data_IF_896525641233
#
_entry.id   IF_896525641233
#
_cell.length_a   1.000
_cell.length_b   1.000
_cell.length_c   1.000
_cell.angle_alpha   90.00
_cell.angle_beta   90.00
_cell.angle_gamma   90.00
#
_symmetry.space_group_name_H-M   'P 1'
#
loop_
_entity.id
_entity.type
_entity.pdbx_description
1 polymer ?
#
# COMPACT_ATOMS: atom_id res chain seq x y z
N UNK A 1 -14.48 -23.54 22.84
CA UNK A 1 -13.29 -23.14 23.50
C UNK A 1 -13.11 -21.42 23.05
N UNK A 2 -13.05 -21.20 21.73
CA UNK A 2 -12.95 -19.95 21.64
C UNK A 2 -13.92 -18.59 22.13
N UNK A 3 -15.48 -19.22 22.19
CA UNK A 3 -15.84 -18.44 23.06
C UNK A 3 -15.68 -17.95 24.50
N UNK A 4 -14.40 -18.83 25.54
CA UNK A 4 -13.83 -19.22 26.78
C UNK A 4 -13.03 -17.82 26.79
N UNK A 5 -12.39 -17.62 25.46
CA UNK A 5 -11.29 -16.55 24.64
C UNK A 5 -11.98 -15.18 24.59
N UNK A 6 -12.59 -15.39 23.69
CA UNK A 6 -13.36 -14.21 23.24
C UNK A 6 -14.54 -13.52 23.60
N UNK A 7 -15.34 -14.51 24.31
CA UNK A 7 -16.70 -14.23 24.77
C UNK A 7 -17.56 -14.64 23.54
N UNK A 8 -18.93 -14.60 23.69
CA UNK A 8 -20.12 -15.54 22.90
C UNK A 8 -19.85 -14.25 21.49
N UNK A 9 -19.97 -12.98 21.90
CA UNK A 9 -20.45 -11.55 21.16
C UNK A 9 -19.36 -11.29 20.21
N UNK A 10 -17.79 -12.28 20.17
CA UNK A 10 -16.76 -12.02 19.78
C UNK A 10 -16.25 -13.42 19.16
N UNK A 11 -17.35 -14.08 18.47
CA UNK A 11 -17.26 -15.21 17.90
C UNK A 11 -18.24 -15.37 16.47
N UNK A 12 -17.98 -15.81 15.10
CA UNK A 12 -19.26 -15.90 14.64
C UNK A 12 -19.04 -16.88 13.53
N UNK A 13 -19.88 -18.07 13.72
CA UNK A 13 -19.83 -19.09 12.27
C UNK A 13 -21.01 -17.84 11.30
N UNK A 14 -21.39 -17.01 10.98
CA UNK A 14 -22.21 -17.09 10.56
C UNK A 14 -22.06 -16.48 9.03
N UNK A 15 -22.43 -17.34 8.01
CA UNK A 15 -22.19 -17.05 6.72
C UNK A 15 -21.96 -15.74 6.79
N UNK A 16 -22.50 -14.66 6.16
CA UNK A 16 -22.42 -13.32 5.67
C UNK A 16 -21.39 -13.18 6.55
N UNK A 17 -20.98 -13.33 7.77
CA UNK A 17 -19.60 -12.79 8.62
C UNK A 17 -18.67 -13.20 8.23
N UNK A 18 -18.23 -14.63 7.97
CA UNK A 18 -16.94 -15.38 7.63
C UNK A 18 -17.25 -15.06 6.06
N UNK A 19 -17.83 -14.42 5.15
CA UNK A 19 -17.87 -14.22 3.87
C UNK A 19 -17.09 -13.00 3.73
N UNK A 20 -17.47 -11.52 4.12
CA UNK A 20 -16.94 -10.46 4.55
C UNK A 20 -15.10 -10.29 5.10
N UNK A 21 -15.19 -11.48 6.03
CA UNK A 21 -13.90 -11.37 6.63
C UNK A 21 -13.16 -12.01 5.72
N UNK A 22 -13.69 -13.55 4.77
CA UNK A 22 -12.79 -13.57 3.76
C UNK A 22 -12.66 -13.09 2.27
N UNK A 23 -12.68 -12.37 2.40
CA UNK A 23 -12.44 -10.98 1.04
C UNK A 23 -11.18 -10.23 1.70
N UNK A 24 -10.56 -9.61 0.81
CA UNK A 24 -10.08 -8.30 0.28
C UNK A 24 -9.88 -7.41 -0.54
N UNK A 25 -9.23 -6.59 -1.18
CA UNK A 25 -9.26 -6.21 -2.72
C UNK A 25 -8.32 -6.73 -3.76
N UNK A 26 -8.31 -7.94 -3.62
CA UNK A 26 -7.77 -8.72 -4.72
C UNK A 26 -8.88 -8.78 -5.69
N UNK A 27 -9.65 -8.96 -5.71
CA UNK A 27 -10.63 -8.83 -6.75
C UNK A 27 -10.13 -7.63 -7.84
N UNK A 28 -9.37 -6.78 -7.40
CA UNK A 28 -8.74 -5.78 -8.52
C UNK A 28 -8.40 -6.79 -9.88
N UNK A 29 -7.58 -8.11 -9.47
CA UNK A 29 -7.06 -8.94 -10.16
C UNK A 29 -7.89 -9.54 -10.44
N UNK A 30 -7.97 -9.86 -12.27
CA UNK A 30 -8.63 -11.19 -12.23
C UNK A 30 -7.87 -12.39 -12.59
N UNK A 31 -6.96 -12.06 -12.14
CA UNK A 31 -6.10 -13.40 -12.73
C UNK A 31 -6.08 -14.06 -10.89
N UNK A 32 -6.04 -12.96 -10.05
CA UNK A 32 -5.78 -13.51 -8.46
C UNK A 32 -7.17 -13.90 -8.26
N UNK A 33 -7.86 -13.36 -8.65
CA UNK A 33 -9.71 -13.44 -8.19
C UNK A 33 -10.44 -15.43 -8.41
N UNK A 34 -9.60 -15.77 -9.89
CA UNK A 34 -9.99 -16.97 -10.22
C UNK A 34 -9.74 -18.09 -8.92
N UNK A 35 -8.60 -17.77 -8.57
CA UNK A 35 -7.70 -18.24 -7.61
C UNK A 35 -8.38 -18.24 -5.87
N UNK A 36 -8.79 -17.39 -5.55
CA UNK A 36 -9.52 -16.85 -3.74
C UNK A 36 -10.77 -16.42 -3.82
N UNK A 37 -12.06 -16.74 -5.25
CA UNK A 37 -13.24 -16.34 -4.87
C UNK A 37 -13.76 -17.26 -3.78
N UNK A 38 -13.22 -18.58 -3.76
CA UNK A 38 -14.45 -20.00 -2.89
C UNK A 38 -13.15 -19.83 -1.47
N UNK A 39 -12.85 -19.41 -1.39
CA UNK A 39 -11.73 -19.13 0.05
C UNK A 39 -12.56 -18.70 1.09
N UNK A 40 -13.28 -18.99 2.11
CA UNK A 40 -14.18 -18.68 3.33
C UNK A 40 -13.27 -19.35 4.61
N UNK A 41 -13.43 -18.81 5.59
CA UNK A 41 -12.97 -18.81 6.54
C UNK A 41 -13.87 -19.85 7.47
N UNK A 42 -13.94 -20.58 7.87
CA UNK A 42 -14.76 -21.45 9.06
C UNK A 42 -15.18 -20.85 10.29
N UNK A 43 -14.58 -19.57 10.93
CA UNK A 43 -15.14 -18.86 11.85
C UNK A 43 -14.38 -17.60 11.95
N UNK A 44 -15.18 -16.74 12.35
CA UNK A 44 -14.24 -15.45 12.21
C UNK A 44 -14.12 -15.06 14.14
N UNK A 45 -13.26 -14.51 14.55
CA UNK A 45 -12.98 -13.88 16.08
C UNK A 45 -12.78 -12.28 16.01
N UNK A 46 -12.78 -11.83 16.99
CA UNK A 46 -12.35 -10.39 17.32
C UNK A 46 -11.76 -10.25 18.36
N UNK A 47 -10.28 -9.97 18.23
CA UNK A 47 -9.82 -9.77 19.35
C UNK A 47 -10.02 -8.64 20.02
N UNK A 48 -10.07 -8.48 21.43
CA UNK A 48 -9.80 -7.09 22.00
C UNK A 48 -8.49 -6.64 22.88
N UNK A 49 -7.97 -7.74 23.49
CA UNK A 49 -6.75 -7.99 24.07
C UNK A 49 -5.81 -8.29 23.56
N UNK A 50 -4.11 -8.38 23.44
CA UNK A 50 -3.11 -9.12 23.47
C UNK A 50 -2.88 -10.77 24.04
N UNK A 51 -3.45 -10.80 25.20
CA UNK A 51 -3.24 -12.48 25.96
C UNK A 51 -4.37 -13.08 25.01
N UNK A 52 -5.58 -12.56 24.28
CA UNK A 52 -6.29 -13.28 23.50
C UNK A 52 -5.62 -13.69 22.48
N UNK A 53 -4.58 -13.52 21.98
CA UNK A 53 -4.03 -13.83 20.99
C UNK A 53 -2.87 -14.68 20.97
N UNK A 54 -2.41 -15.19 22.20
CA UNK A 54 -1.60 -16.04 22.63
C UNK A 54 -2.42 -17.42 22.85
N UNK A 55 -3.60 -17.02 23.31
CA UNK A 55 -4.68 -18.29 23.94
C UNK A 55 -5.11 -18.85 22.49
N UNK A 56 -5.68 -18.03 21.74
CA UNK A 56 -5.32 -18.42 20.13
C UNK A 56 -4.65 -19.41 19.40
N UNK A 57 -3.12 -18.92 19.38
CA UNK A 57 -2.20 -19.88 19.16
C UNK A 57 -2.28 -21.17 19.63
N UNK A 58 -2.61 -21.38 21.01
CA UNK A 58 -2.35 -22.58 21.42
C UNK A 58 -3.68 -23.31 20.98
N UNK A 59 -4.77 -23.18 21.34
CA UNK A 59 -5.81 -23.67 21.12
C UNK A 59 -5.94 -24.14 19.28
N UNK A 60 -5.22 -23.33 18.52
CA UNK A 60 -5.23 -24.05 17.20
C UNK A 60 -3.68 -24.12 16.62
N UNK A 61 -2.89 -24.38 17.16
CA UNK A 61 -1.66 -24.85 17.12
C UNK A 61 -2.19 -26.45 17.96
N UNK A 62 -2.84 -26.99 18.95
CA UNK A 62 -3.43 -27.57 19.25
C UNK A 62 -4.15 -28.73 18.24
N UNK A 63 -4.65 -28.26 17.97
CA UNK A 63 -5.94 -29.01 16.78
C UNK A 63 -5.49 -28.53 15.31
N UNK A 64 -4.35 -27.95 15.51
CA UNK A 64 -3.50 -27.45 13.85
C UNK A 64 -4.96 -26.96 13.00
N UNK A 65 -5.40 -25.69 13.25
CA UNK A 65 -6.59 -25.17 12.66
C UNK A 65 -5.90 -24.32 12.08
N UNK A 66 -5.36 -23.79 10.75
CA UNK A 66 -5.22 -22.30 10.30
C UNK A 66 -5.64 -21.15 11.17
N UNK A 67 -4.75 -19.59 10.79
CA UNK A 67 -4.98 -18.43 11.53
C UNK A 67 -4.80 -17.85 10.27
N UNK A 68 -5.39 -17.07 10.19
CA UNK A 68 -5.17 -15.73 9.03
C UNK A 68 -5.95 -14.47 9.83
N UNK A 69 -4.50 -13.63 10.08
CA UNK A 69 -4.41 -12.45 10.93
C UNK A 69 -5.74 -11.35 9.98
N UNK A 70 -6.49 -10.39 10.14
CA UNK A 70 -6.91 -9.65 9.38
C UNK A 70 -7.10 -8.05 9.78
N UNK A 71 -6.17 -6.88 9.41
CA UNK A 71 -7.04 -5.89 10.22
C UNK A 71 -7.92 -5.27 8.90
N UNK A 72 -7.71 -3.90 8.31
CA UNK A 72 -8.93 -3.13 7.58
C UNK A 72 -9.18 -3.81 6.32
N UNK A 73 -8.72 -5.30 5.63
CA UNK A 73 -8.96 -5.78 4.89
C UNK A 73 -8.66 -5.02 3.20
N UNK A 74 -7.62 -4.11 3.57
CA UNK A 74 -7.62 -3.37 2.79
C UNK A 74 -6.43 -3.96 1.26
N UNK A 75 -5.96 -5.04 1.34
CA UNK A 75 -4.89 -5.77 0.65
C UNK A 75 -5.83 -5.69 -0.62
N UNK A 76 -4.80 -6.08 -1.62
CA UNK A 76 -4.79 -6.24 -2.88
C UNK A 76 -4.35 -7.69 -3.49
N UNK A 77 -3.78 -8.45 -2.75
CA UNK A 77 -2.87 -10.06 -3.05
C UNK A 77 -3.34 -10.71 -2.28
N UNK A 78 -4.93 -10.58 -1.36
CA UNK A 78 -4.75 -11.90 -0.73
C UNK A 78 -4.51 -12.00 0.68
N UNK A 79 -3.77 -11.07 0.79
CA UNK A 79 -2.89 -11.11 2.41
C UNK A 79 -4.19 -11.63 3.42
N UNK A 80 -5.08 -11.13 3.51
CA UNK A 80 -6.07 -11.78 4.48
C UNK A 80 -7.04 -12.30 4.02
N UNK A 81 -7.13 -13.36 2.78
CA UNK A 81 -7.76 -14.20 2.43
C UNK A 81 -7.65 -15.73 2.94
N UNK A 82 -8.09 -16.59 4.00
CA UNK A 82 -8.38 -17.52 4.24
C UNK A 82 -8.39 -18.34 3.24
N UNK A 83 -6.76 -18.90 2.81
CA UNK A 83 -6.95 -20.00 1.42
C UNK A 83 -7.34 -21.36 1.89
N UNK A 84 -6.66 -21.49 2.97
CA UNK A 84 -7.31 -23.14 3.67
C UNK A 84 -8.28 -22.98 4.56
N UNK A 85 -9.37 -21.99 4.07
CA UNK A 85 -10.35 -22.39 5.68
C UNK A 85 -9.79 -21.63 7.22
N UNK A 86 -9.91 -22.57 8.33
CA UNK A 86 -9.51 -22.10 9.72
C UNK A 86 -10.15 -20.47 10.12
N UNK A 87 -9.41 -20.22 11.19
CA UNK A 87 -10.12 -19.00 11.89
C UNK A 87 -9.40 -17.94 11.40
N UNK A 88 -10.18 -16.96 10.85
CA UNK A 88 -10.11 -15.51 10.66
C UNK A 88 -9.88 -14.70 11.77
N UNK A 89 -8.64 -14.13 12.63
CA UNK A 89 -8.71 -13.09 13.74
C UNK A 89 -9.04 -11.82 13.35
N UNK A 90 -9.66 -11.13 13.75
CA UNK A 90 -9.89 -9.33 13.03
C UNK A 90 -9.30 -8.80 14.14
N UNK A 91 -8.47 -7.83 14.27
CA UNK A 91 -7.43 -7.57 15.18
C UNK A 91 -7.80 -5.65 15.41
N UNK A 92 -8.86 -5.70 14.25
CA UNK A 92 -9.73 -4.11 14.13
C UNK A 92 -10.13 -3.32 15.74
N UNK A 93 -9.93 -3.99 16.59
CA UNK A 93 -10.86 -3.58 17.95
C UNK A 93 -9.13 -3.32 19.48
N UNK A 94 -8.32 -4.08 19.01
CA UNK A 94 -6.88 -4.20 19.83
C UNK A 94 -6.18 -2.57 19.07
N UNK A 95 -6.73 -1.33 19.10
CA UNK A 95 -6.16 -0.11 18.19
C UNK A 95 -5.99 1.45 18.96
N UNK A 96 -5.21 0.52 20.71
CA UNK A 96 -4.87 2.07 21.57
C UNK A 96 -3.61 2.46 20.85
N UNK A 97 -3.30 3.75 20.84
CA UNK A 97 -2.10 4.28 20.59
C UNK A 97 -0.82 4.51 22.01
N UNK A 98 -0.13 3.65 22.40
CA UNK A 98 0.34 3.47 23.32
C UNK A 98 1.29 4.64 23.54
N UNK A 99 2.29 4.75 22.87
CA UNK A 99 3.00 6.00 22.81
C UNK A 99 3.37 6.66 21.78
N UNK A 100 3.69 8.34 22.05
CA UNK A 100 4.32 9.06 20.84
C UNK A 100 5.26 10.05 21.28
N UNK A 101 6.34 9.33 21.33
CA UNK A 101 7.42 10.22 21.90
C UNK A 101 8.62 9.53 20.81
N UNK A 102 9.75 10.57 20.86
CA UNK A 102 11.35 10.05 20.32
C UNK A 102 11.08 10.16 19.01
N UNK A 103 9.92 10.46 17.93
CA UNK A 103 9.96 10.20 16.48
C UNK A 103 9.48 9.08 16.27
N UNK A 104 9.00 8.34 17.42
CA UNK A 104 8.28 7.12 17.31
C UNK A 104 6.81 7.09 17.90
N UNK A 105 5.86 5.92 16.98
CA UNK A 105 4.37 6.10 17.55
C UNK A 105 4.42 4.70 17.93
N UNK A 106 4.04 4.30 19.22
CA UNK A 106 4.19 2.80 19.55
C UNK A 106 2.46 2.71 19.70
N UNK A 107 1.99 1.55 18.95
CA UNK A 107 0.62 1.37 19.20
C UNK A 107 0.08 -0.21 18.97
N UNK A 108 -0.76 -0.12 19.53
CA UNK A 108 -1.47 -1.80 18.98
C UNK A 108 -1.99 -2.09 17.33
N UNK A 109 -1.80 -3.74 17.24
CA UNK A 109 -2.01 -3.57 15.72
C UNK A 109 -2.94 -3.63 15.04
N UNK A 110 -4.21 -3.47 15.53
CA UNK A 110 -5.53 -2.61 15.31
C UNK A 110 -5.42 -1.07 15.22
N UNK A 111 -4.55 -0.41 15.49
CA UNK A 111 -4.96 1.05 15.44
C UNK A 111 -4.74 1.68 13.90
N UNK A 112 -5.53 2.51 13.82
CA UNK A 112 -5.97 2.93 12.58
C UNK A 112 -4.82 4.20 11.80
N UNK A 113 -4.53 3.65 10.90
CA UNK A 113 -3.92 5.00 10.58
C UNK A 113 -3.65 6.53 10.58
N UNK A 114 -5.11 6.10 10.08
CA UNK A 114 -5.55 8.11 9.90
C UNK A 114 -6.13 8.49 11.61
N UNK A 115 -6.48 7.64 12.72
CA UNK A 115 -6.51 8.15 14.08
C UNK A 115 -5.17 8.18 15.29
N UNK A 116 -4.16 7.36 14.04
CA UNK A 116 -2.66 7.73 14.37
C UNK A 116 -2.19 8.77 13.49
N UNK A 117 -2.31 9.35 12.99
CA UNK A 117 -2.13 10.66 12.08
C UNK A 117 -2.15 11.55 12.48
N UNK A 118 -3.76 11.92 12.68
CA UNK A 118 -4.05 12.94 13.74
C UNK A 118 -3.63 12.95 15.32
N UNK A 119 -3.51 11.40 15.96
CA UNK A 119 -2.87 11.77 17.30
C UNK A 119 -1.44 12.32 17.57
N UNK A 120 -0.27 12.05 16.11
CA UNK A 120 0.68 12.84 15.89
C UNK A 120 0.71 14.23 15.60
N UNK A 121 -0.33 14.77 15.01
CA UNK A 121 0.15 15.54 14.21
C UNK A 121 -0.57 16.90 15.29
N UNK A 122 -1.51 16.18 16.28
CA UNK A 122 -1.68 17.03 17.30
C UNK A 122 0.06 17.06 18.41
N UNK A 123 0.67 16.59 18.06
CA UNK A 123 2.50 16.66 18.96
C UNK A 123 2.99 17.19 17.64
N UNK A 124 3.20 17.84 17.22
CA UNK A 124 3.74 18.36 16.04
C UNK A 124 4.75 17.34 14.84
N UNK A 125 4.06 16.10 15.10
CA UNK A 125 4.54 15.08 13.98
C UNK A 125 3.55 14.67 13.26
N UNK A 126 3.96 13.46 12.40
CA UNK A 126 3.27 13.03 11.25
C UNK A 126 3.93 11.79 10.47
N UNK A 127 3.16 11.06 10.38
CA UNK A 127 3.96 9.36 9.69
C UNK A 127 4.80 9.59 8.45
N UNK A 128 5.89 9.03 8.67
CA UNK A 128 6.62 8.81 7.91
C UNK A 128 6.12 8.63 6.10
N UNK A 129 5.64 7.61 6.12
CA UNK A 129 4.79 6.82 5.39
C UNK A 129 3.36 6.45 5.75
N UNK A 130 2.40 6.12 4.69
CA UNK A 130 1.22 5.75 4.72
C UNK A 130 0.42 5.58 3.63
N UNK A 131 -0.37 4.16 3.59
CA UNK A 131 -0.94 4.01 2.27
C UNK A 131 -2.28 4.72 2.03
N UNK A 132 -2.70 5.13 0.57
CA UNK A 132 -4.04 6.17 0.54
C UNK A 132 -5.08 5.52 0.98
N UNK A 133 -4.69 4.19 1.67
CA UNK A 133 -6.38 3.79 2.69
C UNK A 133 -6.12 3.69 4.06
N UNK A 134 -5.33 4.67 4.31
CA UNK A 134 -5.03 5.24 5.89
C UNK A 134 -6.03 5.01 6.70
N UNK A 135 -7.04 5.52 6.18
CA UNK A 135 -8.42 5.64 6.79
C UNK A 135 -8.55 4.59 7.34
N UNK A 136 -8.64 3.41 6.80
CA UNK A 136 -8.88 2.29 6.96
C UNK A 136 -8.19 1.02 7.65
N UNK A 137 -6.55 1.06 6.79
CA UNK A 137 -5.67 0.40 7.06
C UNK A 137 -5.34 0.44 8.65
N UNK A 138 -4.89 -0.81 9.13
CA UNK A 138 -4.45 -0.37 10.56
C UNK A 138 -2.94 -1.01 10.35
N UNK A 139 -2.38 -0.65 11.41
CA UNK A 139 -0.76 -0.53 11.69
C UNK A 139 -0.03 -1.77 11.30
N UNK A 140 -0.66 -3.02 11.55
CA UNK A 140 -0.12 -4.31 11.52
C UNK A 140 -0.12 -4.51 10.16
N UNK A 141 -1.58 -4.44 9.66
CA UNK A 141 -2.14 -4.94 7.93
C UNK A 141 -1.03 -4.10 7.21
N UNK A 142 -0.58 -2.67 7.27
CA UNK A 142 0.33 -1.77 6.83
C UNK A 142 1.75 -2.26 6.76
N UNK A 143 1.45 -2.91 8.18
CA UNK A 143 3.19 -3.79 7.59
C UNK A 143 3.35 -4.73 7.24
N UNK A 144 2.26 -5.83 7.39
CA UNK A 144 2.59 -7.09 7.40
C UNK A 144 1.96 -7.01 5.34
N UNK A 145 1.01 -6.11 5.23
CA UNK A 145 0.64 -6.02 3.96
C UNK A 145 0.97 -5.02 2.64
N UNK A 146 1.33 -4.04 3.34
CA UNK A 146 1.99 -2.78 2.52
C UNK A 146 3.48 -2.13 2.28
N UNK A 147 3.83 -1.22 1.54
CA UNK A 147 5.15 -1.71 0.98
C UNK A 147 5.37 0.09 1.00
N UNK A 148 4.52 0.54 0.30
CA UNK A 148 5.09 1.99 0.00
C UNK A 148 3.73 3.11 -0.12
N UNK A 149 3.52 4.44 0.40
CA UNK A 149 2.72 5.10 0.22
C UNK A 149 3.05 6.81 -0.03
N UNK A 150 2.10 7.70 0.94
CA UNK A 150 2.32 8.69 0.93
C UNK A 150 3.44 9.25 1.70
N UNK A 151 4.43 10.20 1.17
CA UNK A 151 5.91 9.91 1.80
C UNK A 151 6.86 9.06 1.27
N UNK A 152 6.80 8.36 0.35
CA UNK A 152 7.46 7.52 0.07
C UNK A 152 8.60 8.11 -1.11
N UNK A 153 8.19 9.19 -1.66
CA UNK A 153 9.10 10.24 -2.19
C UNK A 153 10.66 10.71 -1.24
N UNK A 154 10.60 11.01 -0.19
CA UNK A 154 11.27 11.02 0.99
C UNK A 154 11.91 10.05 1.70
N UNK A 155 11.26 9.35 2.25
CA UNK A 155 11.31 8.44 3.34
C UNK A 155 11.49 6.64 2.47
N UNK A 156 11.48 6.72 1.45
CA UNK A 156 10.88 5.57 0.92
C UNK A 156 9.99 4.32 0.75
N UNK A 157 10.15 2.91 1.12
CA UNK A 157 9.21 1.93 1.27
C UNK A 157 9.31 2.10 3.22
N UNK A 158 8.14 0.53 3.31
CA UNK A 158 8.63 0.58 4.79
C UNK A 158 9.39 0.00 5.38
N UNK A 159 10.21 -0.78 4.52
CA UNK A 159 11.50 -1.52 4.87
C UNK A 159 12.72 -0.61 4.92
N UNK A 160 12.38 0.34 4.52
CA UNK A 160 13.29 1.78 3.93
C UNK A 160 13.69 2.16 5.45
N UNK A 161 13.59 1.76 6.47
CA UNK A 161 13.67 2.41 8.31
C UNK A 161 12.48 3.02 8.50
N UNK A 162 11.25 2.48 8.13
CA UNK A 162 9.75 3.60 8.40
C UNK A 162 9.73 2.73 9.83
N UNK A 163 9.59 1.14 9.38
CA UNK A 163 9.05 0.62 11.11
C UNK A 163 10.35 0.38 11.89
N UNK A 164 9.95 0.89 13.05
CA UNK A 164 10.70 0.56 14.55
C UNK A 164 11.26 -0.87 14.53
N UNK A 165 10.16 -0.94 15.16
CA UNK A 165 10.12 -2.61 15.73
C UNK A 165 8.65 -2.95 15.50
N UNK A 166 8.30 -4.46 15.72
CA UNK A 166 7.46 -5.27 16.23
C UNK A 166 7.52 -6.05 17.43
N UNK A 167 6.36 -6.05 18.22
CA UNK A 167 6.02 -6.99 18.78
C UNK A 167 5.15 -8.84 18.07
N UNK A 168 5.99 -9.63 18.51
CA UNK A 168 5.35 -11.08 17.33
C UNK A 168 5.05 -11.94 18.16
N UNK A 169 3.60 -13.00 18.33
CA UNK A 169 3.99 -14.10 18.84
C UNK A 169 3.56 -15.10 17.93
N UNK A 170 3.91 -15.89 17.74
CA UNK A 170 3.87 -17.43 17.01
C UNK A 170 3.64 -18.36 17.40
N UNK A 171 2.95 -19.41 17.09
CA UNK A 171 2.67 -20.94 17.74
C UNK A 171 3.88 -21.54 18.45
N UNK A 172 5.00 -21.02 18.31
CA UNK A 172 6.37 -21.93 18.60
C UNK A 172 7.16 -20.96 19.53
N UNK A 173 6.64 -19.36 18.74
CA UNK A 173 7.27 -18.39 19.53
C UNK A 173 6.62 -17.39 20.47
N UNK A 174 7.28 -17.30 21.49
CA UNK A 174 6.72 -16.57 22.74
C UNK A 174 6.66 -14.82 22.27
N UNK A 175 5.80 -14.14 22.84
CA UNK A 175 6.42 -12.66 22.66
C UNK A 175 7.50 -12.54 22.51
N UNK A 176 7.82 -11.68 21.41
CA UNK A 176 9.12 -11.32 20.89
C UNK A 176 9.40 -10.33 19.77
N UNK A 177 9.97 -9.53 20.50
CA UNK A 177 10.75 -7.69 19.93
C UNK A 177 11.26 -8.35 18.60
N UNK A 178 10.99 -7.62 17.80
CA UNK A 178 11.74 -7.55 16.07
C UNK A 178 12.19 -6.16 15.91
N UNK A 179 13.22 -5.95 15.69
CA UNK A 179 14.37 -4.93 15.17
C UNK A 179 14.75 -4.76 14.03
N UNK A 180 15.44 -3.75 13.50
CA UNK A 180 16.17 -4.16 12.80
C UNK A 180 16.17 -4.77 11.47
N UNK A 181 17.54 -5.62 10.98
CA UNK A 181 16.94 -7.09 10.13
C UNK A 181 16.39 -7.65 10.41
N UNK A 182 15.68 -8.06 11.62
CA UNK A 182 14.54 -8.78 11.73
C UNK A 182 13.20 -8.84 11.32
N UNK A 183 13.00 -7.58 11.25
CA UNK A 183 12.03 -7.11 10.14
C UNK A 183 11.55 -7.05 8.89
N UNK A 184 12.79 -7.63 8.36
CA UNK A 184 12.75 -8.24 7.11
C UNK A 184 12.18 -9.70 7.01
N UNK A 185 11.86 -10.23 7.67
CA UNK A 185 11.06 -11.12 8.15
C UNK A 185 9.48 -11.04 8.48
N UNK A 186 9.14 -9.97 8.38
CA UNK A 186 7.80 -9.34 8.84
C UNK A 186 7.45 -8.46 7.95
N UNK A 187 7.54 -7.61 7.58
CA UNK A 187 7.42 -6.49 6.72
C UNK A 187 7.04 -7.24 5.08
N UNK A 188 5.97 -7.28 4.92
CA UNK A 188 5.16 -7.65 3.80
C UNK A 188 5.08 -9.40 3.77
N UNK A 189 5.41 -9.90 4.77
CA UNK A 189 4.92 -11.01 5.17
C UNK A 189 3.49 -11.68 4.85
N UNK A 190 2.62 -11.07 4.81
CA UNK A 190 1.34 -11.27 4.67
C UNK A 190 0.50 -12.37 6.11
N UNK A 191 1.14 -12.03 7.24
CA UNK A 191 1.07 -12.87 9.02
C UNK A 191 1.57 -14.08 8.60
N UNK A 192 2.24 -14.45 7.63
CA UNK A 192 2.64 -15.85 7.85
C UNK A 192 3.73 -16.23 8.77
N UNK A 193 4.39 -15.18 9.40
CA UNK A 193 5.46 -15.19 10.42
C UNK A 193 5.20 -15.19 12.05
N UNK A 194 3.91 -14.77 12.35
CA UNK A 194 3.27 -14.43 13.34
C UNK A 194 2.23 -13.47 13.53
N UNK A 195 1.88 -13.22 14.83
CA UNK A 195 0.55 -11.99 14.73
C UNK A 195 1.37 -11.25 15.67
N UNK A 196 1.35 -9.58 15.05
CA UNK A 196 1.91 -8.83 15.70
C UNK A 196 0.83 -8.12 17.29
N UNK A 197 1.30 -7.93 18.16
CA UNK A 197 0.75 -7.40 19.63
C UNK A 197 1.26 -6.00 19.67
N UNK A 198 2.12 -5.56 19.04
CA UNK A 198 2.46 -4.33 18.85
C UNK A 198 3.28 -3.67 17.58
N UNK A 199 3.18 -2.55 17.28
CA UNK A 199 3.69 -2.19 16.11
C UNK A 199 4.49 -0.33 16.66
N UNK A 200 5.58 0.13 16.05
CA UNK A 200 6.32 1.10 16.57
C UNK A 200 6.64 1.53 15.06
N UNK A 201 5.87 3.01 14.71
CA UNK A 201 6.60 3.36 13.16
C UNK A 201 7.27 4.32 13.61
N UNK A 202 7.71 4.83 13.19
CA UNK A 202 8.48 6.26 12.35
C UNK A 202 7.46 7.30 12.15
N UNK A 203 8.14 8.53 12.57
CA UNK A 203 6.99 9.66 12.78
C UNK A 203 8.53 10.66 11.96
N UNK A 204 7.63 11.99 11.60
CA UNK A 204 8.52 12.65 11.07
C UNK A 204 7.95 14.16 11.74
N UNK A 205 8.70 15.20 11.67
CA UNK A 205 8.26 16.60 12.03
C UNK A 205 7.04 16.69 11.21
N UNK A 206 6.13 17.68 11.51
CA UNK A 206 4.83 18.23 10.93
C UNK A 206 5.17 19.13 10.05
N UNK A 207 4.77 19.23 9.24
CA UNK A 207 5.15 20.87 8.06
C UNK A 207 4.14 21.50 7.80
N UNK A 208 3.88 22.69 7.35
CA UNK A 208 3.16 23.06 6.48
C UNK A 208 3.03 22.41 4.62
N UNK A 209 1.84 22.35 4.68
CA UNK A 209 1.76 21.76 2.89
C UNK A 209 1.55 22.76 1.92
N UNK A 210 1.86 22.60 0.89
CA UNK A 210 1.73 22.98 -0.31
C UNK A 210 1.17 22.22 -1.53
N UNK A 211 0.12 21.86 -2.03
CA UNK A 211 -0.10 21.23 -3.50
C UNK A 211 -0.09 21.91 -4.49
N UNK A 212 0.68 20.98 -5.49
CA UNK A 212 1.26 22.27 -6.79
C UNK A 212 0.45 20.96 -8.03
N UNK A 213 -0.42 21.00 -9.08
CA UNK A 213 -0.11 20.97 -9.82
C UNK A 213 0.05 21.18 -11.38
N UNK A 214 0.72 20.72 -12.23
CA UNK A 214 1.78 20.55 -13.35
C UNK A 214 1.11 20.33 -14.60
N UNK A 215 0.29 20.58 -15.39
CA UNK A 215 0.31 20.50 -16.97
C UNK A 215 1.44 20.61 -17.55
N UNK A 216 1.49 19.06 -18.53
CA UNK A 216 2.43 19.24 -19.78
C UNK A 216 2.01 18.84 -20.91
N UNK A 217 2.56 19.45 -22.30
CA UNK A 217 2.32 18.75 -23.15
C UNK A 217 2.76 17.05 -23.82
N UNK A 218 3.22 17.06 -23.37
CA UNK A 218 4.61 15.90 -23.37
C UNK A 218 4.82 14.69 -22.35
N UNK A 219 4.83 13.57 -22.09
CA UNK A 219 5.57 12.66 -21.32
C UNK A 219 6.81 13.33 -20.88
N UNK A 220 7.87 13.57 -22.08
CA UNK A 220 8.99 13.75 -21.69
C UNK A 220 9.26 14.75 -20.81
N UNK A 221 8.53 16.12 -20.85
CA UNK A 221 8.47 17.21 -20.51
C UNK A 221 8.16 17.27 -19.08
N UNK A 222 7.08 16.39 -18.69
CA UNK A 222 6.60 15.66 -17.37
C UNK A 222 7.43 15.13 -16.59
N UNK A 223 7.91 14.04 -17.12
CA UNK A 223 8.69 13.02 -16.23
C UNK A 223 10.31 13.71 -16.42
N UNK A 224 10.98 14.51 -17.10
CA UNK A 224 12.01 15.46 -16.62
C UNK A 224 11.63 16.09 -15.71
N UNK A 225 10.66 16.97 -15.32
CA UNK A 225 10.16 17.99 -14.70
C UNK A 225 10.42 16.80 -12.96
N UNK A 226 8.79 16.02 -13.40
CA UNK A 226 9.18 15.08 -11.77
C UNK A 226 10.41 14.29 -11.43
N UNK A 227 11.43 14.22 -12.26
CA UNK A 227 12.72 13.63 -11.83
C UNK A 227 13.42 14.61 -11.31
N UNK A 228 13.57 16.20 -11.72
CA UNK A 228 14.31 17.14 -11.26
C UNK A 228 13.56 17.50 -9.90
N UNK A 229 12.07 17.81 -10.02
CA UNK A 229 11.60 17.86 -8.57
C UNK A 229 11.82 17.05 -7.47
N UNK A 230 11.86 15.74 -7.52
CA UNK A 230 11.96 14.47 -7.01
C UNK A 230 13.50 14.60 -6.50
N UNK A 231 14.77 14.77 -7.13
CA UNK A 231 16.03 14.87 -6.99
C UNK A 231 16.48 16.23 -6.35
N UNK A 232 15.50 16.94 -5.82
CA UNK A 232 16.02 18.83 -5.38
C UNK A 232 15.99 18.47 -4.28
N UNK A 233 17.61 18.88 -3.94
CA UNK A 233 17.90 18.83 -2.54
C UNK A 233 17.19 19.82 -1.17
N UNK A 234 17.15 19.78 0.06
CA UNK A 234 16.60 20.57 0.71
C UNK A 234 15.04 20.94 0.46
N UNK A 235 14.10 20.06 -0.57
CA UNK A 235 12.69 20.13 -0.52
C UNK A 235 12.05 19.36 0.04
N UNK A 236 11.63 19.34 0.66
CA UNK A 236 10.51 18.42 1.46
C UNK A 236 9.48 17.92 0.84
N UNK A 237 9.03 16.90 0.04
CA UNK A 237 8.42 16.08 -0.75
C UNK A 237 7.08 15.19 -0.33
N UNK A 238 6.51 15.16 -0.12
CA UNK A 238 5.17 14.37 0.86
C UNK A 238 4.66 13.61 -0.37
N UNK A 239 4.44 13.99 -1.50
CA UNK A 239 4.36 13.13 -2.70
C UNK A 239 4.59 14.05 -3.38
N UNK A 240 5.05 12.90 -5.01
CA UNK A 240 4.96 13.27 -6.44
C UNK A 240 4.85 12.05 -7.11
N UNK A 241 3.72 12.44 -8.02
CA UNK A 241 2.97 11.79 -9.10
C UNK A 241 2.65 12.25 -10.24
N UNK A 242 2.86 11.57 -11.77
CA UNK A 242 2.35 11.90 -12.53
C UNK A 242 1.21 11.17 -13.59
N UNK A 243 0.38 11.67 -13.87
CA UNK A 243 -0.89 11.20 -15.23
C UNK A 243 -0.70 11.38 -15.99
N UNK A 244 -0.88 10.10 -17.21
CA UNK A 244 -1.46 10.36 -18.18
C UNK A 244 -2.69 11.43 -18.71
N UNK A 245 -2.99 12.37 -19.31
CA UNK A 245 -4.49 12.69 -19.59
C UNK A 245 -5.81 11.94 -19.56
N UNK A 246 -5.96 10.84 -20.07
CA UNK A 246 -7.29 9.91 -19.68
C UNK A 246 -7.05 9.38 -17.98
N UNK A 247 -5.69 9.73 -17.59
CA UNK A 247 -5.88 8.67 -16.21
C UNK A 247 -7.03 9.79 -15.20
N UNK A 248 -6.92 10.82 -15.37
CA UNK A 248 -7.52 12.04 -14.83
C UNK A 248 -9.09 11.92 -15.00
N UNK A 249 -9.63 11.33 -15.54
CA UNK A 249 -10.97 11.23 -15.75
C UNK A 249 -11.65 10.54 -15.20
N UNK A 250 -11.25 9.93 -14.40
CA UNK A 250 -11.34 8.72 -13.22
C UNK A 250 -11.83 9.48 -12.14
N UNK A 251 -10.51 10.29 -11.85
CA UNK A 251 -10.98 11.29 -10.58
C UNK A 251 -12.39 11.92 -10.21
N UNK A 252 -12.92 12.38 -11.44
CA UNK A 252 -14.21 12.78 -11.35
C UNK A 252 -15.38 11.89 -11.02
N UNK A 253 -16.20 12.31 -9.80
CA UNK A 253 -17.03 11.37 -8.82
C UNK A 253 -16.33 10.15 -7.98
N UNK A 254 -15.32 10.80 -7.37
CA UNK A 254 -14.69 9.91 -6.33
C UNK A 254 -15.57 10.55 -5.22
N UNK A 255 -16.02 9.28 -4.50
CA UNK A 255 -16.81 9.50 -2.94
C UNK A 255 -16.26 10.83 -2.43
N UNK A 256 -14.79 11.49 -2.21
CA UNK A 256 -14.57 12.77 -1.92
C UNK A 256 -15.23 13.55 -2.72
N UNK A 257 -15.17 13.89 -3.76
CA UNK A 257 -15.59 14.98 -4.79
C UNK A 257 -17.04 15.14 -4.44
N UNK A 258 -17.82 14.24 -4.13
CA UNK A 258 -19.08 14.23 -3.04
C UNK A 258 -19.36 14.58 -1.83
N UNK A 259 -18.52 14.28 -0.89
CA UNK A 259 -18.51 14.67 0.16
C UNK A 259 -17.98 16.36 0.36
N UNK A 260 -17.17 16.74 -0.24
CA UNK A 260 -16.42 17.57 -0.39
C UNK A 260 -16.85 18.87 -0.58
N UNK A 261 -18.33 18.81 -1.23
CA UNK A 261 -19.49 20.16 -1.35
C UNK A 261 -19.16 20.79 -1.95
N UNK A 262 -18.42 21.40 -3.18
CA UNK A 262 -18.32 22.38 -3.84
C UNK A 262 -16.87 23.37 -4.54
N UNK A 263 -16.04 22.13 -4.58
CA UNK A 263 -14.82 21.81 -5.31
C UNK A 263 -14.87 20.42 -5.92
N UNK A 264 -15.32 20.00 -6.87
CA UNK A 264 -14.90 19.42 -7.83
C UNK A 264 -14.26 20.05 -8.85
N UNK A 265 -13.30 19.30 -9.44
CA UNK A 265 -12.27 19.19 -10.33
C UNK A 265 -10.78 20.09 -10.24
N UNK A 266 -9.87 19.50 -9.06
CA UNK A 266 -8.68 19.73 -9.19
C UNK A 266 -8.05 19.88 -10.39
N UNK A 267 -8.22 18.91 -11.26
CA UNK A 267 -7.57 18.37 -12.41
C UNK A 267 -8.39 19.35 -13.73
N UNK A 268 -9.82 19.81 -13.35
CA UNK A 268 -10.40 21.16 -14.59
C UNK A 268 -9.35 21.91 -14.92
N UNK A 269 -9.41 21.81 -16.58
CA UNK A 269 -8.33 22.63 -17.19
C UNK A 269 -6.99 21.62 -17.56
N UNK A 270 -6.96 20.41 -17.08
CA UNK A 270 -5.87 19.57 -17.26
C UNK A 270 -5.89 18.74 -18.11
N UNK A 271 -7.60 18.25 -18.41
CA UNK A 271 -7.89 17.45 -18.99
C UNK A 271 -7.19 16.87 -20.07
N UNK A 272 -6.39 17.56 -20.94
CA UNK A 272 -5.58 17.30 -22.20
C UNK A 272 -4.21 17.45 -22.11
N UNK A 273 -3.43 17.48 -20.59
CA UNK A 273 -2.99 17.68 -20.26
C UNK A 273 -1.93 15.97 -19.17
N UNK A 274 -0.55 16.27 -19.38
CA UNK A 274 0.22 14.85 -18.61
C UNK A 274 0.61 16.04 -17.04
N UNK A 275 -0.25 15.56 -15.93
CA UNK A 275 -0.19 16.45 -15.12
C UNK A 275 0.77 15.72 -14.07
N UNK A 276 1.32 16.53 -13.50
CA UNK A 276 1.99 16.54 -12.42
C UNK A 276 2.17 16.76 -11.29
N UNK A 277 1.41 16.17 -9.82
CA UNK A 277 0.90 16.74 -9.04
C UNK A 277 1.99 16.08 -8.07
N UNK A 278 2.05 17.40 -7.53
CA UNK A 278 2.88 17.14 -5.93
C UNK A 278 2.44 17.46 -4.40
N UNK A 279 2.91 17.40 -3.51
CA UNK A 279 2.53 17.58 -2.45
C UNK A 279 3.94 18.30 -1.62
N UNK A 280 4.10 19.14 -1.25
CA UNK A 280 5.49 19.62 -0.74
C UNK A 280 5.70 20.57 0.33
N UNK A 281 6.33 20.53 1.37
CA UNK A 281 6.53 21.99 2.32
C UNK A 281 6.33 23.38 1.64
N UNK A 282 5.34 23.55 2.64
CA UNK A 282 5.05 25.69 1.98
C UNK A 282 6.36 26.23 1.59
N UNK A 283 7.47 26.14 2.49
CA UNK A 283 8.41 26.54 2.35
C UNK A 283 9.45 26.03 0.91
N UNK A 284 8.90 25.25 0.29
CA UNK A 284 9.99 24.95 -0.92
C UNK A 284 9.05 25.76 -2.37
N UNK A 285 7.63 26.26 -1.99
CA UNK A 285 7.27 26.84 -3.25
C UNK A 285 8.47 27.53 -4.46
N UNK A 286 9.48 28.26 -3.45
CA UNK A 286 9.93 29.47 -4.85
C UNK A 286 11.12 28.51 -5.25
N UNK A 287 11.43 27.64 -5.13
CA UNK A 287 12.69 26.21 -5.50
C UNK A 287 12.00 25.83 -6.55
N UNK A 288 10.38 25.02 -5.92
CA UNK A 288 10.02 24.69 -7.08
C UNK A 288 9.45 25.32 -8.50
N UNK A 289 9.22 26.70 -8.47
CA UNK A 289 8.46 27.73 -9.05
C UNK A 289 9.99 27.76 -10.07
N UNK A 290 10.97 27.85 -9.23
CA UNK A 290 12.58 28.06 -10.01
C UNK A 290 12.64 26.68 -11.42
N UNK A 291 12.34 25.58 -10.42
CA UNK A 291 12.89 24.36 -11.37
C UNK A 291 11.19 24.39 -12.37
N UNK A 292 10.65 25.13 -12.05
CA UNK A 292 9.04 25.07 -13.37
C UNK A 292 9.66 26.16 -13.97
N UNK A 293 10.39 27.07 -14.16
CA UNK A 293 10.64 28.28 -15.01
C UNK A 293 11.24 27.90 -16.08
N UNK A 294 12.55 26.92 -15.96
CA UNK A 294 13.25 25.50 -17.31
C UNK A 294 11.83 24.82 -17.94
N UNK A 295 10.91 24.79 -17.26
CA UNK A 295 10.05 23.66 -18.31
C UNK A 295 9.15 23.87 -19.14
N UNK A 296 8.45 23.43 -19.93
CA UNK A 296 7.83 23.87 -20.88
C UNK A 296 6.02 23.56 -20.53
N UNK A 297 5.99 23.77 -19.54
CA UNK A 297 4.57 23.44 -18.64
C UNK A 297 3.15 24.55 -19.11
N UNK A 298 2.07 23.68 -19.72
CA UNK A 298 1.01 24.24 -20.01
C UNK A 298 0.03 25.27 -18.53
N UNK A 299 0.42 24.90 -17.86
CA UNK A 299 -0.94 25.05 -16.40
C UNK A 299 0.19 24.92 -15.24
N UNK A 300 -0.18 26.16 -14.43
CA UNK A 300 0.57 25.61 -12.66
C UNK A 300 -0.99 26.17 -11.69
N UNK A 301 -1.39 25.24 -11.29
CA UNK A 301 -2.38 25.42 -9.75
C UNK A 301 -1.41 25.38 -8.56
N UNK A 302 -1.91 25.70 -7.47
CA UNK A 302 -1.16 26.00 -6.55
C UNK A 302 -2.43 25.39 -5.43
N UNK A 303 -2.27 24.88 -4.38
CA UNK A 303 -3.13 24.65 -3.43
C UNK A 303 -2.53 24.56 -1.82
N UNK A 304 -2.95 25.24 -1.26
CA UNK A 304 -2.78 25.49 0.68
C UNK A 304 -3.43 24.58 1.37
N UNK A 305 -3.03 24.28 2.64
CA UNK A 305 -3.45 24.18 3.54
C UNK A 305 -4.34 22.63 3.28
N UNK A 306 -5.68 22.82 4.00
CA UNK A 306 -6.37 21.07 3.74
C UNK A 306 -6.45 20.68 2.15
N UNK A 307 -6.29 21.36 1.02
CA UNK A 307 -6.75 21.13 0.01
C UNK A 307 -5.42 20.16 -0.86
N UNK A 308 -4.25 20.93 -0.13
CA UNK A 308 -2.75 20.16 -0.65
C UNK A 308 -3.07 18.73 0.42
N UNK A 309 -3.59 18.38 1.24
CA UNK A 309 -3.01 17.10 1.87
C UNK A 309 -4.63 16.07 0.79
N UNK A 310 -5.58 16.83 0.67
CA UNK A 310 -6.38 16.10 -0.12
C UNK A 310 -6.17 15.60 -1.51
N UNK A 311 -5.17 15.73 -1.97
CA UNK A 311 -4.07 15.48 -3.62
C UNK A 311 -4.07 13.96 -2.66
N UNK A 312 -3.68 13.43 -1.62
CA UNK A 312 -3.25 11.82 -0.99
C UNK A 312 -4.48 11.33 -1.44
N UNK A 313 -4.84 11.07 -1.51
CA UNK A 313 -6.15 10.80 -2.32
C UNK A 313 -6.68 10.44 -3.58
N UNK A 314 -5.49 10.62 -4.29
CA UNK A 314 -5.19 10.97 -6.32
C UNK A 314 -4.44 9.52 -6.36
N UNK A 315 -3.95 9.16 -5.66
CA UNK A 315 -2.46 8.73 -5.75
C UNK A 315 -2.02 7.29 -5.55
N UNK A 316 -1.20 6.27 -6.15
CA UNK A 316 -1.10 4.56 -5.96
C UNK A 316 -2.40 3.96 -6.18
N UNK A 317 -3.37 3.19 -5.90
CA UNK A 317 -3.81 2.36 -6.25
C UNK A 317 -5.59 2.98 -6.33
N UNK A 318 -5.22 4.11 -5.60
CA UNK A 318 -7.08 4.57 -5.78
C UNK A 318 -7.36 5.18 -7.20
N UNK A 319 -6.17 5.52 -8.00
CA UNK A 319 -6.58 5.53 -9.44
C UNK A 319 -7.18 4.58 -10.15
N UNK A 320 -6.49 3.26 -10.16
CA UNK A 320 -6.56 2.02 -10.38
C UNK A 320 -8.40 1.68 -9.71
N UNK A 321 -8.30 1.79 -8.11
CA UNK A 321 -10.16 1.62 -7.91
C UNK A 321 -10.76 2.44 -8.40
N UNK A 322 -10.74 3.73 -8.55
CA UNK A 322 -11.63 4.79 -9.29
C UNK A 322 -11.87 4.23 -11.06
N UNK A 323 -10.97 3.75 -11.74
CA UNK A 323 -10.89 3.25 -13.07
C UNK A 323 -12.31 1.61 -12.84
N UNK A 324 -11.71 0.82 -12.07
CA UNK A 324 -11.97 -0.71 -12.40
C UNK A 324 -13.41 -0.09 -11.65
N UNK A 325 -14.03 0.75 -11.19
CA UNK A 325 -15.74 1.36 -11.12
C UNK A 325 -16.20 1.53 -11.88
N UNK A 326 -15.70 1.88 -13.74
CA UNK A 326 -16.05 2.06 -14.62
C UNK A 326 -16.11 1.95 -15.75
N UNK A 327 -14.69 0.93 -15.47
CA UNK A 327 -14.68 0.25 -16.48
C UNK A 327 -14.17 -1.05 -16.55
N UNK A 328 -13.77 -2.53 -17.27
CA UNK A 328 -12.91 -3.18 -17.40
C UNK A 328 -11.62 -3.57 -16.56
N UNK A 329 -10.73 -3.25 -15.98
CA UNK A 329 -9.57 -2.91 -15.93
C UNK A 329 -8.72 -3.32 -14.52
N UNK A 330 -7.42 -3.40 -14.93
CA UNK A 330 -6.54 -3.68 -13.56
C UNK A 330 -5.80 -2.71 -13.60
N UNK A 331 -4.81 -3.22 -12.60
CA UNK A 331 -3.22 -2.20 -12.50
C UNK A 331 -2.14 -3.20 -13.23
N UNK A 332 -0.97 -2.92 -12.96
CA UNK A 332 -0.28 -3.19 -12.45
C UNK A 332 1.30 -2.29 -11.61
N UNK A 333 1.64 -3.05 -11.25
CA UNK A 333 2.90 -2.49 -10.70
C UNK A 333 4.47 -2.39 -11.48
N UNK A 334 4.90 -1.80 -12.07
CA UNK A 334 6.42 -1.63 -12.98
C UNK A 334 7.47 -0.75 -12.34
N UNK A 335 8.76 -1.08 -12.31
CA UNK A 335 9.62 0.02 -12.01
C UNK A 335 10.64 0.51 -13.37
N UNK A 336 10.89 1.52 -13.31
CA UNK A 336 11.47 1.78 -14.10
C UNK A 336 12.92 2.48 -14.04
N UNK A 337 13.81 2.13 -14.64
CA UNK A 337 15.18 2.98 -14.71
C UNK A 337 15.39 4.62 -15.38
N UNK A 338 15.52 5.29 -14.38
CA UNK A 338 15.33 6.91 -14.92
C UNK A 338 15.98 7.46 -16.09
N UNK A 339 16.99 6.52 -16.52
CA UNK A 339 17.51 7.22 -17.83
C UNK A 339 16.32 7.11 -18.87
N UNK A 340 15.89 5.32 -18.67
CA UNK A 340 15.01 4.86 -19.41
C UNK A 340 13.36 4.61 -19.20
N UNK A 341 12.90 5.18 -18.47
CA UNK A 341 11.44 5.51 -18.39
C UNK A 341 10.51 6.15 -19.64
N UNK A 342 11.64 6.93 -20.26
CA UNK A 342 10.71 7.93 -21.38
C UNK A 342 10.55 6.76 -22.30
N UNK A 343 11.64 6.53 -23.04
CA UNK A 343 11.42 5.35 -24.00
C UNK A 343 11.07 4.04 -23.83
N UNK A 344 10.92 3.06 -22.24
CA UNK A 344 9.93 2.49 -22.15
C UNK A 344 8.50 2.40 -22.24
N UNK A 345 8.13 3.97 -21.71
CA UNK A 345 7.11 4.15 -21.69
C UNK A 345 6.10 4.69 -23.07
N UNK A 346 7.12 5.25 -23.86
CA UNK A 346 6.97 5.41 -25.74
C UNK A 346 6.65 4.10 -26.26
N UNK A 347 7.34 3.28 -25.79
CA UNK A 347 7.30 1.90 -27.06
C UNK A 347 6.05 1.15 -26.07
N UNK A 348 5.68 1.15 -25.10
CA UNK A 348 4.70 0.67 -24.53
C UNK A 348 3.52 1.80 -25.02
N UNK A 349 3.12 2.50 -24.62
CA UNK A 349 2.21 3.61 -25.43
C UNK A 349 1.63 3.73 -27.18
N UNK A 350 3.44 3.19 -27.89
CA UNK A 350 2.97 3.16 -29.26
C UNK A 350 2.47 1.37 -29.66
N UNK A 351 2.82 0.57 -28.65
CA UNK A 351 2.15 -0.80 -29.08
C UNK A 351 0.83 -0.59 -28.91
N UNK A 352 0.36 -0.51 -27.43
CA UNK A 352 -0.71 -0.55 -26.79
C UNK A 352 -1.70 0.48 -26.45
N UNK A 353 -1.15 2.14 -26.90
CA UNK A 353 -2.04 2.85 -26.82
C UNK A 353 -3.03 3.02 -25.78
N UNK A 354 -4.24 3.86 -25.79
CA UNK A 354 -5.27 4.08 -24.40
C UNK A 354 -5.23 2.44 -24.18
N UNK A 355 -4.92 1.55 -24.14
CA UNK A 355 -5.20 -0.22 -23.60
C UNK A 355 -4.68 0.04 -22.40
N UNK A 356 -3.33 1.09 -22.23
CA UNK A 356 -2.74 0.99 -20.62
C UNK A 356 -2.27 2.32 -20.80
N UNK A 357 -3.04 2.81 -19.57
CA UNK A 357 -3.03 4.08 -19.36
C UNK A 357 -1.87 4.53 -18.01
N UNK A 358 -1.10 5.59 -18.61
CA UNK A 358 0.08 5.49 -17.53
C UNK A 358 -0.17 6.38 -16.64
N UNK A 359 0.70 5.96 -15.16
CA UNK A 359 0.58 6.73 -13.94
C UNK A 359 1.77 6.03 -13.16
N UNK A 360 2.32 7.27 -12.80
CA UNK A 360 3.54 7.04 -12.10
C UNK A 360 3.65 7.40 -10.37
N UNK A 361 4.32 7.05 -9.81
CA UNK A 361 4.65 7.78 -8.62
C UNK A 361 6.31 7.43 -8.39
N UNK A 362 6.98 8.76 -7.78
CA UNK A 362 8.25 8.44 -7.53
C UNK A 362 8.84 8.32 -6.29
N UNK A 363 9.45 7.32 -6.18
CA UNK A 363 9.79 6.16 -4.38
C UNK A 363 11.49 6.66 -4.55
N UNK A 364 11.71 7.26 -3.72
CA UNK A 364 13.61 6.94 -2.76
C UNK A 364 13.49 5.48 -2.56
N UNK A 365 14.75 5.07 -3.14
CA UNK A 365 15.44 3.40 -3.06
C UNK A 365 16.31 3.80 -3.27
N UNK A 366 17.08 3.80 -1.83
CA UNK A 366 18.31 3.75 -1.21
C UNK A 366 18.66 5.91 -1.33
N UNK A 367 19.49 6.03 -2.20
CA UNK A 367 20.14 7.39 -2.38
C UNK A 367 19.31 7.92 -4.03
N UNK A 368 18.68 7.16 -4.32
CA UNK A 368 18.07 7.16 -5.83
C UNK A 368 16.47 7.39 -6.01
N UNK A 369 16.27 7.62 -7.11
CA UNK A 369 15.16 7.87 -7.20
C UNK A 369 14.22 6.99 -8.23
N UNK A 370 12.87 6.31 -7.76
CA UNK A 370 12.54 4.59 -8.20
C UNK A 370 11.39 5.45 -9.17
N UNK A 371 11.22 5.66 -10.32
CA UNK A 371 10.02 5.91 -10.94
C UNK A 371 8.84 4.56 -11.14
N UNK A 372 8.32 4.36 -10.05
CA UNK A 372 7.32 3.35 -10.16
C UNK A 372 6.14 3.75 -10.86
N UNK A 373 5.56 2.90 -11.93
CA UNK A 373 4.09 2.95 -12.86
C UNK A 373 3.28 2.16 -12.30
N UNK A 374 2.52 2.66 -12.18
CA UNK A 374 1.13 2.05 -11.69
C UNK A 374 -0.08 2.51 -12.60
N UNK A 375 0.47 1.69 -14.09
CA UNK A 375 -0.73 1.89 -15.26
C UNK A 375 -2.08 0.76 -14.29
N UNK A 376 -2.86 2.11 -15.43
CA UNK A 376 -4.02 1.15 -15.39
C UNK A 376 -4.27 0.21 -17.06
N UNK A 377 -4.52 -0.43 -16.81
CA UNK A 377 -4.54 -1.94 -18.43
C UNK A 377 -5.59 -2.44 -18.41
N UNK A 378 -6.38 -2.26 -19.45
CA UNK A 378 -7.81 -2.69 -19.64
C UNK A 378 -7.44 -4.11 -20.67
N UNK A 379 -8.17 -5.06 -20.74
CA UNK A 379 -8.08 -6.30 -21.68
C UNK A 379 -9.70 -6.98 -21.79
N UNK A 380 -9.59 -7.67 -22.44
CA UNK A 380 -10.28 -8.39 -22.86
C UNK A 380 -10.36 -9.99 -22.16
N UNK A 381 -9.17 -10.37 -22.48
CA UNK A 381 -8.88 -11.80 -22.22
C UNK A 381 -8.10 -11.74 -21.14
N UNK A 382 -8.00 -12.90 -20.13
CA UNK A 382 -6.28 -13.09 -19.22
C UNK A 382 -5.35 -13.10 -20.16
N UNK A 383 -5.11 -13.59 -21.25
CA UNK A 383 -3.41 -13.75 -22.09
C UNK A 383 -3.54 -12.55 -22.54
N UNK A 384 -3.92 -11.63 -23.12
CA UNK A 384 -4.16 -10.47 -23.57
C UNK A 384 -3.13 -9.60 -22.21
N UNK A 385 -3.57 -9.55 -20.88
CA UNK A 385 -2.74 -9.10 -19.89
C UNK A 385 -1.35 -9.69 -19.86
N UNK A 386 -1.58 -10.95 -19.88
CA UNK A 386 -0.03 -11.37 -19.42
C UNK A 386 0.76 -11.58 -20.96
N UNK A 387 0.37 -11.22 -22.23
CA UNK A 387 1.04 -11.01 -23.21
C UNK A 387 1.23 -9.00 -23.06
N UNK A 388 1.00 -8.19 -22.72
CA UNK A 388 1.18 -7.28 -22.31
C UNK A 388 2.26 -7.02 -21.06
N UNK A 389 1.96 -7.80 -20.01
CA UNK A 389 3.31 -7.70 -19.20
C UNK A 389 4.26 -8.42 -18.91
N UNK A 390 4.55 -9.40 -20.84
CA UNK A 390 5.74 -9.95 -20.82
C UNK A 390 6.15 -9.29 -21.83
N UNK A 391 5.19 -8.39 -22.92
CA UNK A 391 5.96 -7.61 -23.34
C UNK A 391 6.81 -6.05 -23.06
N UNK A 392 6.07 -5.94 -21.44
CA UNK A 392 7.24 -4.66 -20.64
C UNK A 392 8.48 -5.11 -20.16
N UNK A 393 8.19 -6.99 -20.03
CA UNK A 393 9.60 -6.87 -19.28
C UNK A 393 10.75 -7.82 -20.56
N UNK A 394 10.42 -7.80 -21.62
CA UNK A 394 11.31 -7.98 -22.94
C UNK A 394 12.16 -6.13 -22.97
N UNK A 395 11.30 -5.19 -22.63
CA UNK A 395 11.56 -3.82 -22.69
C UNK A 395 12.60 -3.60 -22.27
N UNK A 396 13.05 -4.42 -21.07
CA UNK A 396 13.73 -4.23 -20.03
C UNK A 396 13.15 -3.45 -18.25
N UNK A 397 11.31 -3.60 -18.62
CA UNK A 397 10.95 -2.78 -17.47
C UNK A 397 11.12 -4.03 -16.38
N UNK A 398 11.29 -3.79 -15.22
CA UNK A 398 10.78 -4.51 -13.83
C UNK A 398 9.34 -4.73 -14.04
N UNK A 399 8.90 -5.55 -13.79
CA UNK A 399 7.59 -5.76 -13.80
C UNK A 399 6.93 -6.54 -12.50
N UNK A 400 6.79 -6.54 -11.70
CA UNK A 400 5.97 -7.52 -10.32
C UNK A 400 4.94 -8.42 -10.65
N UNK A 401 4.56 -9.13 -9.97
CA UNK A 401 3.95 -10.27 -10.44
C UNK A 401 2.39 -10.06 -9.48
N UNK A 402 1.96 -8.90 -9.19
CA UNK A 402 0.95 -8.67 -8.31
C UNK A 402 -0.56 -9.61 -8.34
N UNK A 403 -0.07 -10.42 -9.57
CA UNK A 403 -1.31 -11.51 -9.96
C UNK A 403 -1.22 -12.78 -8.82
N UNK A 404 -0.81 -12.64 -8.14
CA UNK A 404 -0.54 -13.79 -7.05
C UNK A 404 -0.36 -13.72 -5.59
N UNK A 405 -1.39 -14.54 -4.90
CA UNK A 405 -0.87 -14.51 -3.64
C UNK A 405 0.07 -15.03 -2.86
N UNK A 406 1.28 -15.49 -3.84
CA UNK A 406 2.25 -16.35 -3.38
C UNK A 406 3.37 -15.48 -3.25
N UNK A 407 3.84 -15.35 -2.14
CA UNK A 407 4.93 -14.56 -1.38
C UNK A 407 6.37 -14.23 -2.86
N UNK A 408 7.00 -15.51 -2.61
CA UNK A 408 8.12 -16.04 -3.54
C UNK A 408 7.74 -15.44 -5.04
N UNK A 409 6.35 -15.10 -5.59
CA UNK A 409 6.12 -14.62 -6.83
C UNK A 409 6.52 -12.92 -7.25
N UNK A 410 7.02 -12.45 -5.99
CA UNK A 410 6.39 -10.75 -5.59
C UNK A 410 7.82 -10.33 -4.78
N UNK A 411 8.57 -11.00 -4.17
CA UNK A 411 9.37 -10.90 -3.06
C UNK A 411 10.56 -11.28 -3.76
N UNK A 412 11.70 -10.08 -3.79
CA UNK A 412 13.19 -10.61 -3.82
C UNK A 412 13.85 -11.82 -2.97
N UNK A 413 14.43 -12.53 -3.35
CA UNK A 413 15.15 -14.10 -2.82
C UNK A 413 15.27 -13.66 -1.56
N UNK A 414 16.14 -12.43 -0.75
CA UNK A 414 16.65 -11.84 0.49
C UNK A 414 15.58 -12.27 1.38
N UNK A 415 14.42 -11.11 1.15
CA UNK A 415 13.46 -11.54 1.72
C UNK A 415 12.50 -12.79 2.06
N UNK A 416 12.70 -13.71 1.01
CA UNK A 416 11.64 -15.11 0.94
C UNK A 416 12.23 -15.68 1.92
N UNK A 417 13.56 -15.54 1.84
CA UNK A 417 14.40 -16.27 2.82
C UNK A 417 14.66 -15.48 4.51
N UNK A 418 14.28 -14.47 4.57
CA UNK A 418 14.48 -14.08 5.93
C UNK A 418 12.64 -14.57 6.23
N UNK A 419 11.71 -13.86 5.50
CA UNK A 419 10.48 -15.03 6.10
C UNK A 419 10.64 -16.44 6.11
N UNK A 420 11.28 -17.07 5.19
CA UNK A 420 11.14 -18.36 6.03
C UNK A 420 12.32 -18.84 7.05
N UNK A 421 13.49 -17.84 7.06
CA UNK A 421 13.80 -18.10 8.79
C UNK A 421 13.05 -18.25 10.16
N UNK A 422 12.21 -16.76 9.89
CA UNK A 422 11.62 -16.43 10.99
C UNK A 422 10.26 -17.18 10.98
N UNK A 423 9.74 -17.40 9.94
CA UNK A 423 8.26 -18.87 10.04
C UNK A 423 8.92 -20.06 10.77
N UNK A 424 9.75 -20.20 10.43
CA UNK A 424 10.31 -21.77 10.89
C UNK A 424 10.94 -21.92 11.96
N UNK A 425 11.09 -20.31 12.70
CA UNK A 425 10.93 -20.42 14.06
C UNK A 425 9.70 -20.39 15.02
N UNK A 426 8.84 -19.70 14.35
CA UNK A 426 7.30 -18.70 14.99
C UNK A 426 6.62 -19.96 14.67
N UNK A 427 6.13 -20.46 13.51
CA UNK A 427 5.20 -21.44 12.62
C UNK A 427 5.62 -22.86 12.22
N UNK A 428 6.15 -24.02 12.72
CA UNK A 428 7.16 -24.83 11.97
C UNK A 428 5.81 -25.70 11.15
N UNK A 429 4.70 -25.42 12.51
CA UNK A 429 3.68 -26.20 11.78
C UNK A 429 2.65 -25.99 10.24
N UNK A 430 2.85 -24.68 9.85
CA UNK A 430 2.16 -24.13 9.07
C UNK A 430 1.11 -23.53 9.31
N UNK A 431 0.98 -23.18 10.42
CA UNK A 431 -0.75 -22.78 10.88
C UNK A 431 -0.95 -21.36 10.21
N UNK A 432 0.03 -20.21 10.41
CA UNK A 432 -0.29 -19.25 10.00
C UNK A 432 -0.62 -18.85 8.75
N UNK A 433 -1.55 -18.58 8.23
CA UNK A 433 -1.86 -17.65 6.74
C UNK A 433 -1.51 -19.05 5.75
N UNK A 434 -1.83 -20.49 5.88
CA UNK A 434 -0.73 -21.01 5.01
C UNK A 434 -1.50 -21.12 3.47
N UNK A 435 -0.69 -21.64 2.92
CA UNK A 435 -1.04 -21.53 1.21
C UNK A 435 -0.31 -20.08 0.75
N UNK A 436 0.09 -18.93 1.51
CA UNK A 436 1.33 -17.73 0.71
C UNK A 436 2.26 -17.87 0.64
N UNK A 437 3.08 -19.23 1.21
CA UNK A 437 4.52 -19.90 0.82
C UNK A 437 4.35 -21.03 0.21
N UNK A 438 4.97 -21.29 -1.24
CA UNK A 438 5.03 -22.58 -2.03
C UNK A 438 5.84 -23.41 -0.99
N UNK A 439 6.64 -23.74 -0.37
CA UNK A 439 7.38 -24.73 0.06
C UNK A 439 7.43 -24.43 1.51
N UNK A 440 5.98 -24.54 2.10
CA UNK A 440 6.09 -24.52 3.71
C UNK A 440 4.62 -25.35 3.53
#
# INVERSE_FOLDING_TARGET
QLEGVFGSRNVSTEHATRKAHSADYSWFSPLLRQHVNDALADIVVWADKPDQIGQLLELASEKRVPIVARGGGTGNYAQSVPLMGGIVVDITRMRKILSIEDGCAIVEPGARLGELKAAAEDRDMTLRVYPSTYLVSTAAGFVEGGSGGVGSVEYGRLWDGNVDHVKLVGPSLKETLIHGKGLDGVIHSAGTTGLLTEVGLRLAPKRELAGVLVGFKTLKSSINFALRLANTQNTHKRLLSLYEPAVTRYFEGSVRDRVLRGKTGFFQGFEESYVVMAIVDASAQDEVSRTLASSDRLGVEWLGGNEAEMLSDYTFNHTTLWATKQERATWQHVFFEQQSVVEHSHAIKEKYGNRILMHYEFIKSGEDILPAGLPIVFFEEPQELIGMLEYMRKLGVRVENIHSYNLEDRLDTEKIEAIRRLKALSDPDNILNPGKLRYY
#
